data_IF_918051807612
#
_entry.id   IF_918051807612
#
_cell.length_a   1.000
_cell.length_b   1.000
_cell.length_c   1.000
_cell.angle_alpha   90.00
_cell.angle_beta   90.00
_cell.angle_gamma   90.00
#
_symmetry.space_group_name_H-M   'P 1'
#
loop_
_entity.id
_entity.type
_entity.pdbx_description
1 polymer ?
#
# COMPACT_ATOMS: atom_id res chain seq x y z
N UNK A 1 10.27 -19.23 -12.95
CA UNK A 1 9.75 -20.28 -12.00
C UNK A 1 10.02 -19.75 -10.74
N UNK A 2 9.91 -19.06 -10.17
CA UNK A 2 10.77 -18.71 -8.84
C UNK A 2 9.59 -18.55 -8.09
N UNK A 3 8.13 -17.77 -8.71
CA UNK A 3 6.46 -17.12 -7.94
C UNK A 3 5.80 -19.22 -8.43
N UNK A 4 5.97 -19.52 -9.34
CA UNK A 4 5.24 -20.74 -9.54
C UNK A 4 5.76 -21.80 -9.81
N UNK A 5 4.89 -23.09 -9.61
CA UNK A 5 5.42 -24.21 -9.70
C UNK A 5 4.40 -24.96 -10.67
N UNK A 6 5.38 -25.20 -12.24
CA UNK A 6 4.99 -25.98 -13.13
C UNK A 6 4.77 -27.72 -13.00
N UNK A 7 4.95 -28.02 -12.12
CA UNK A 7 4.86 -29.47 -11.42
C UNK A 7 3.36 -29.53 -10.53
N UNK A 8 2.48 -28.36 -10.63
CA UNK A 8 0.95 -28.03 -9.76
C UNK A 8 1.88 -28.27 -8.61
N UNK A 9 1.34 -27.54 -8.05
CA UNK A 9 1.25 -27.16 -6.59
C UNK A 9 -0.14 -26.97 -5.49
N UNK A 10 0.01 -26.86 -4.42
CA UNK A 10 -0.97 -27.37 -3.62
C UNK A 10 -2.12 -26.16 -3.36
N UNK A 11 -1.15 -24.77 -3.82
CA UNK A 11 -1.37 -23.91 -3.39
C UNK A 11 -2.24 -22.72 -4.54
N UNK A 12 -3.61 -21.55 -4.01
CA UNK A 12 -4.09 -21.19 -5.31
C UNK A 12 -2.99 -20.92 -6.70
N UNK A 13 -3.16 -20.71 -8.20
CA UNK A 13 -2.30 -20.24 -8.90
C UNK A 13 -1.06 -21.12 -8.78
N UNK A 14 -0.93 -22.26 -8.28
CA UNK A 14 0.47 -22.90 -8.29
C UNK A 14 1.32 -22.25 -7.82
N UNK A 15 0.87 -21.64 -6.66
CA UNK A 15 2.19 -20.81 -6.36
C UNK A 15 3.30 -21.47 -5.21
N UNK A 16 4.45 -21.07 -5.04
CA UNK A 16 5.31 -21.67 -4.39
C UNK A 16 5.76 -21.35 -2.94
N UNK A 17 4.92 -20.89 -2.53
CA UNK A 17 4.51 -20.05 -1.17
C UNK A 17 3.51 -20.39 -0.58
N UNK A 18 3.27 -20.90 1.07
CA UNK A 18 1.84 -21.22 1.51
C UNK A 18 0.80 -19.89 1.54
N UNK A 19 1.71 -18.68 1.33
CA UNK A 19 0.66 -17.38 1.26
C UNK A 19 1.23 -16.83 0.45
N UNK A 20 0.41 -15.60 -0.14
CA UNK A 20 1.22 -14.63 -1.27
C UNK A 20 2.51 -13.95 -0.48
N UNK A 21 1.97 -13.42 0.63
CA UNK A 21 2.74 -12.62 1.77
C UNK A 21 3.87 -13.60 1.71
N UNK A 22 4.03 -14.73 2.34
CA UNK A 22 5.08 -15.58 2.91
C UNK A 22 6.06 -15.72 1.36
N UNK A 23 5.33 -15.70 -0.10
CA UNK A 23 6.11 -16.05 -1.02
C UNK A 23 6.92 -14.90 -1.76
N UNK A 24 5.94 -13.63 -1.63
CA UNK A 24 6.86 -12.28 -1.98
C UNK A 24 8.02 -11.63 -1.48
N UNK A 25 7.98 -12.13 0.63
CA UNK A 25 9.08 -12.30 1.49
C UNK A 25 9.71 -12.77 1.31
N UNK A 26 10.32 -14.40 0.35
CA UNK A 26 11.20 -14.68 0.80
C UNK A 26 12.14 -13.73 -0.21
N UNK A 27 12.05 -13.08 -1.05
CA UNK A 27 12.91 -11.62 -1.60
C UNK A 27 13.06 -10.43 -1.00
N UNK A 28 11.48 -9.84 -0.66
CA UNK A 28 11.33 -8.36 -0.35
C UNK A 28 11.67 -9.11 1.01
N UNK A 29 12.58 -9.62 2.01
CA UNK A 29 12.36 -9.44 3.32
C UNK A 29 12.01 -8.96 4.44
N UNK A 30 11.96 -7.53 3.80
CA UNK A 30 12.10 -5.72 4.25
C UNK A 30 10.61 -5.26 4.69
N UNK A 31 10.09 -6.62 4.27
CA UNK A 31 7.76 -6.59 4.80
C UNK A 31 7.50 -7.66 5.19
N UNK A 32 8.29 -7.92 6.24
CA UNK A 32 7.89 -9.47 5.99
C UNK A 32 7.45 -9.41 7.59
N UNK A 33 7.77 -8.20 8.68
CA UNK A 33 6.83 -7.43 9.89
C UNK A 33 7.45 -8.65 10.64
N UNK A 34 7.04 -9.17 12.00
CA UNK A 34 5.79 -8.10 12.38
C UNK A 34 6.36 -6.68 12.80
N UNK A 35 5.77 -5.59 12.40
CA UNK A 35 5.72 -4.17 12.88
C UNK A 35 5.38 -4.25 14.07
N UNK A 36 5.42 -2.46 15.06
CA UNK A 36 4.80 -2.36 15.58
C UNK A 36 3.49 -1.72 15.16
N UNK A 37 3.98 -0.59 14.06
CA UNK A 37 2.42 -0.32 13.29
C UNK A 37 2.69 -0.95 11.55
N UNK A 38 1.29 -1.32 11.45
CA UNK A 38 1.38 -2.16 10.36
C UNK A 38 0.26 -1.50 9.41
N UNK A 39 0.31 -1.28 8.09
CA UNK A 39 -0.75 -1.47 7.69
C UNK A 39 -1.66 -2.07 6.94
N UNK A 40 -3.05 -2.28 7.74
CA UNK A 40 -3.88 -3.77 7.38
C UNK A 40 -3.72 -4.67 6.48
N UNK A 41 -4.23 -4.07 5.23
CA UNK A 41 -4.07 -5.13 3.84
C UNK A 41 -2.29 -5.59 3.61
N UNK A 42 -1.16 -5.12 4.27
CA UNK A 42 -0.12 -5.18 3.77
C UNK A 42 0.26 -6.55 4.78
N UNK A 43 -0.48 -6.73 5.96
CA UNK A 43 -0.09 -8.06 6.83
C UNK A 43 -0.53 -9.43 6.03
N UNK A 44 -2.13 -9.67 4.80
CA UNK A 44 -2.38 -10.47 4.58
C UNK A 44 -2.00 -10.73 3.21
N UNK A 45 -2.19 -9.43 2.25
CA UNK A 45 -2.22 -9.69 1.03
C UNK A 45 -1.49 -8.49 -0.12
N UNK A 46 -0.24 -8.90 -0.49
CA UNK A 46 0.59 -8.12 -1.52
C UNK A 46 0.12 -7.36 -2.79
N UNK A 47 -0.91 -8.45 -3.08
CA UNK A 47 -1.82 -8.20 -4.61
C UNK A 47 -2.74 -7.53 -4.38
N UNK A 48 -3.12 -6.44 -3.18
CA UNK A 48 -3.92 -5.91 -3.13
C UNK A 48 -3.66 -4.07 -3.26
N UNK A 49 -2.34 -3.79 -3.83
CA UNK A 49 -1.57 -2.99 -4.30
C UNK A 49 -0.81 -3.32 -5.36
N UNK A 50 -0.35 -4.18 -5.45
CA UNK A 50 0.69 -4.61 -6.76
C UNK A 50 0.29 -5.54 -7.32
N UNK A 51 0.66 -5.40 -9.24
CA UNK A 51 0.91 -6.53 -9.58
C UNK A 51 1.71 -7.32 -10.19
N UNK A 52 1.82 -8.21 -9.74
CA UNK A 52 3.00 -9.07 -9.66
C UNK A 52 3.44 -9.80 -10.92
N UNK A 53 2.62 -9.54 -12.25
CA UNK A 53 3.07 -9.79 -13.64
C UNK A 53 3.40 -8.83 -14.03
N UNK A 54 3.31 -7.11 -13.69
CA UNK A 54 3.31 -6.22 -14.67
C UNK A 54 1.97 -5.53 -14.41
N UNK A 55 2.50 -3.88 -14.63
CA UNK A 55 1.69 -3.22 -14.54
C UNK A 55 2.44 -1.44 -15.22
N UNK A 56 1.22 -0.53 -15.98
CA UNK A 56 1.71 0.81 -16.37
C UNK A 56 2.45 1.92 -15.25
N UNK A 57 1.70 1.48 -13.71
CA UNK A 57 1.72 2.24 -12.79
C UNK A 57 2.94 1.86 -12.01
N UNK A 58 4.18 2.76 -11.63
CA UNK A 58 5.14 2.43 -10.59
C UNK A 58 4.27 2.49 -9.17
N UNK A 59 5.08 1.68 -8.74
CA UNK A 59 5.69 0.48 -8.91
C UNK A 59 5.43 -0.80 -8.80
N UNK A 60 4.86 -1.37 -10.02
CA UNK A 60 3.63 -2.29 -10.38
C UNK A 60 2.47 -2.03 -9.31
N UNK A 61 2.01 -0.83 -9.51
CA UNK A 61 0.53 -0.87 -8.86
C UNK A 61 -0.36 -0.94 -9.35
N UNK A 62 -1.75 -1.45 -9.07
CA UNK A 62 -2.96 -2.38 -9.67
C UNK A 62 -3.76 -1.00 -10.06
N UNK A 63 -3.75 0.19 -9.43
CA UNK A 63 -4.27 1.41 -9.73
C UNK A 63 -2.90 2.82 -9.24
N UNK A 64 -3.32 3.84 -10.07
CA UNK A 64 -1.97 5.12 -10.13
C UNK A 64 -2.46 5.65 -8.62
N UNK A 65 -1.32 6.28 -8.40
CA UNK A 65 -1.77 6.96 -6.82
C UNK A 65 -2.11 8.69 -7.50
N UNK A 66 -3.06 9.13 -6.94
CA UNK A 66 -3.72 8.65 -5.22
C UNK A 66 -4.68 8.07 -5.16
N UNK A 67 -5.44 7.68 -6.51
CA UNK A 67 -6.76 7.04 -6.28
C UNK A 67 -6.87 5.41 -5.90
N UNK A 68 -5.07 5.02 -5.70
CA UNK A 68 -5.02 3.44 -4.82
C UNK A 68 -5.64 4.09 -4.01
N UNK A 69 -4.87 4.95 -2.52
CA UNK A 69 -5.15 5.06 -1.56
C UNK A 69 -6.53 5.33 -1.22
N UNK A 70 -6.95 6.45 -1.89
CA UNK A 70 -8.26 6.87 -1.96
C UNK A 70 -9.60 5.67 -2.21
N UNK A 71 -9.53 4.41 -2.59
CA UNK A 71 -10.51 3.46 -2.50
C UNK A 71 -10.34 3.13 -0.96
N UNK A 72 -9.72 3.27 0.07
CA UNK A 72 -9.86 3.04 1.69
C UNK A 72 -9.92 4.33 2.24
N UNK A 73 -8.86 5.57 1.98
CA UNK A 73 -9.00 6.42 2.34
C UNK A 73 -9.70 7.62 1.98
N UNK A 74 -10.60 8.41 2.93
CA UNK A 74 -11.13 9.88 2.19
C UNK A 74 -10.39 10.74 2.26
N UNK A 75 -8.68 10.69 1.96
CA UNK A 75 -8.03 11.77 2.15
C UNK A 75 -8.16 12.74 3.53
N UNK A 76 -6.79 14.04 3.43
CA UNK A 76 -6.99 15.02 3.91
C UNK A 76 -7.78 16.03 3.51
N UNK A 77 -9.49 16.06 3.78
CA UNK A 77 -9.92 16.79 4.21
C UNK A 77 -9.62 18.21 5.30
N UNK A 78 -8.78 19.35 4.27
CA UNK A 78 -8.30 20.24 4.97
C UNK A 78 -9.54 21.22 6.01
N UNK A 79 -8.89 21.78 6.86
CA UNK A 79 -10.15 22.58 8.02
C UNK A 79 -11.38 23.17 7.19
N UNK A 80 -11.30 23.42 5.69
CA UNK A 80 -12.03 23.95 5.21
C UNK A 80 -12.51 23.54 3.96
N UNK A 81 -12.94 22.13 3.66
CA UNK A 81 -13.69 21.87 2.04
C UNK A 81 -14.61 21.32 2.33
N UNK A 82 -15.73 21.63 2.89
CA UNK A 82 -17.37 21.93 3.01
C UNK A 82 -17.52 21.54 1.61
N UNK A 83 -17.06 21.69 0.60
CA UNK A 83 -17.49 22.43 -1.02
C UNK A 83 -16.22 21.51 -1.78
N UNK A 84 -16.91 20.13 -2.15
CA UNK A 84 -16.07 19.35 -3.24
C UNK A 84 -15.87 20.24 -4.49
N UNK A 85 -15.76 21.28 -4.25
CA UNK A 85 -15.14 22.43 -5.30
C UNK A 85 -13.70 22.40 -5.28
N UNK A 86 -13.08 21.86 -6.47
CA UNK A 86 -11.57 21.87 -7.34
C UNK A 86 -11.53 23.47 -7.32
N UNK A 87 -12.02 24.54 -6.44
CA UNK A 87 -11.75 25.50 -6.70
C UNK A 87 -10.57 26.22 -6.50
N UNK A 88 -9.50 25.88 -5.15
CA UNK A 88 -8.49 26.15 -5.48
C UNK A 88 -7.22 25.08 -5.58
N UNK A 89 -6.22 25.85 -6.29
CA UNK A 89 -4.66 25.46 -6.83
C UNK A 89 -4.39 24.81 -5.94
N UNK A 90 -4.77 25.16 -4.45
CA UNK A 90 -4.14 23.93 -3.23
C UNK A 90 -4.71 23.17 -3.42
N UNK A 91 -5.94 23.02 -3.72
CA UNK A 91 -6.66 21.23 -3.79
C UNK A 91 -6.18 20.60 -4.83
N UNK A 92 -5.87 21.24 -5.94
CA UNK A 92 -5.48 20.67 -7.27
C UNK A 92 -4.07 19.82 -7.39
N UNK A 93 -3.00 21.00 -6.03
CA UNK A 93 -1.93 20.38 -6.02
C UNK A 93 -2.31 19.39 -5.03
N UNK A 94 -3.04 18.90 -3.78
CA UNK A 94 -2.94 17.75 -3.20
C UNK A 94 -4.08 16.17 -3.96
N UNK A 95 -4.85 16.51 -4.70
CA UNK A 95 -5.08 15.61 -6.04
C UNK A 95 -4.04 14.93 -6.96
N UNK A 96 -2.96 15.90 -6.76
CA UNK A 96 -2.04 15.46 -7.80
C UNK A 96 -0.54 15.03 -7.00
N UNK A 97 -0.66 15.42 -5.98
CA UNK A 97 0.48 15.03 -5.09
C UNK A 97 0.59 13.42 -4.84
N UNK A 98 1.75 12.62 -4.70
CA UNK A 98 1.87 11.14 -4.91
C UNK A 98 1.67 10.80 -2.81
N UNK A 99 0.59 10.20 -2.59
CA UNK A 99 0.36 10.04 -1.27
C UNK A 99 1.81 9.82 -0.63
N UNK A 100 2.63 9.13 -0.62
CA UNK A 100 4.08 8.76 -0.40
C UNK A 100 4.78 9.29 -0.45
N UNK A 101 4.43 10.82 -1.15
CA UNK A 101 5.70 11.75 -1.00
C UNK A 101 5.79 12.75 1.00
N UNK A 102 4.73 12.42 1.49
CA UNK A 102 4.65 12.24 2.79
C UNK A 102 4.22 11.31 3.81
N UNK A 103 3.58 10.05 3.34
CA UNK A 103 3.29 8.81 3.45
C UNK A 103 4.02 7.77 3.13
N UNK A 104 5.66 8.29 3.63
CA UNK A 104 6.56 7.03 3.09
C UNK A 104 6.83 5.59 3.64
N UNK A 105 6.05 5.53 5.07
CA UNK A 105 6.10 3.83 5.81
C UNK A 105 4.91 3.35 5.31
N UNK A 106 4.25 3.14 4.35
CA UNK A 106 3.49 2.55 3.59
C UNK A 106 3.21 0.80 3.93
N UNK A 107 4.47 0.40 4.53
CA UNK A 107 4.39 -0.79 4.55
C UNK A 107 4.77 -1.47 5.93
N UNK A 108 4.27 -0.64 6.77
CA UNK A 108 4.69 -0.45 8.16
C UNK A 108 6.16 -0.20 8.70
N UNK A 109 6.16 0.11 10.12
CA UNK A 109 7.09 0.56 10.57
C UNK A 109 7.14 0.43 12.38
N UNK A 110 8.98 0.32 12.57
CA UNK A 110 8.85 0.42 13.75
C UNK A 110 8.91 1.55 14.87
N UNK A 111 9.13 2.13 14.36
CA UNK A 111 9.41 3.41 14.26
C UNK A 111 8.24 4.46 15.05
N UNK A 112 7.77 4.66 16.24
CA UNK A 112 6.88 5.72 16.69
C UNK A 112 7.16 6.94 16.24
N UNK A 113 5.95 7.84 15.82
CA UNK A 113 6.07 9.20 15.13
C UNK A 113 6.84 10.04 15.59
N UNK A 114 7.42 10.96 15.11
CA UNK A 114 8.08 11.82 15.67
C UNK A 114 7.21 12.68 16.91
N UNK A 115 5.92 12.63 17.15
CA UNK A 115 5.33 13.20 17.94
C UNK A 115 4.28 12.54 19.13
N UNK A 116 5.13 11.56 19.06
CA UNK A 116 4.65 10.36 20.10
C UNK A 116 3.21 9.69 19.71
N UNK A 117 2.73 9.84 18.75
CA UNK A 117 1.75 9.21 19.04
C UNK A 117 1.69 8.83 17.32
N UNK A 118 2.05 7.10 17.55
CA UNK A 118 2.30 5.65 16.73
C UNK A 118 0.37 5.53 16.14
N UNK A 119 0.14 5.95 15.63
CA UNK A 119 -1.43 5.72 15.03
C UNK A 119 -0.68 6.36 13.23
N UNK A 120 -0.55 4.92 12.59
CA UNK A 120 -1.56 5.20 10.93
C UNK A 120 -2.84 5.74 11.15
N UNK A 121 -3.17 6.63 10.45
CA UNK A 121 -5.00 7.56 10.95
C UNK A 121 -5.60 6.70 10.54
N UNK A 122 -5.77 5.46 11.31
CA UNK A 122 -7.05 4.85 11.33
C UNK A 122 -8.06 5.34 12.44
N UNK A 123 -8.97 6.59 11.60
CA UNK A 123 -10.38 6.76 12.08
C UNK A 123 -11.04 6.20 11.27
#
# INVERSE_FOLDING_TARGET
>A
TDCHDPHNSTNRHNLKGITTKALCTKCHMEYQGPFVYEHADVTEECTNCHSPHGSPNDPLLEVAQPFLCMQCHAGHHGPQSDQGTLSSTSMKQAFFSRCTDCHTSIHGTDIPSAHGRGSFISR
#
